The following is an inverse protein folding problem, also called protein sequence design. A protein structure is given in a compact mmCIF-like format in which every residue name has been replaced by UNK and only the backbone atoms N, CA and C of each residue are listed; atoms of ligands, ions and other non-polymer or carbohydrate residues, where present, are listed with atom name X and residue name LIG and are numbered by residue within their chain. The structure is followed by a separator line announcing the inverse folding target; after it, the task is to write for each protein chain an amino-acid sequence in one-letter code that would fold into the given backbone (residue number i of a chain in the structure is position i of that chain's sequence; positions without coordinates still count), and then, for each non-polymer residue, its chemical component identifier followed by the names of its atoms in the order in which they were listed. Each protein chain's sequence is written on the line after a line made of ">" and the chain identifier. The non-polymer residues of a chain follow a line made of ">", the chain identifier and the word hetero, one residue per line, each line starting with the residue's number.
data_IF_895137429937
#
_entry.id   IF_895137429937
#
_cell.length_a   1.000
_cell.length_b   1.000
_cell.length_c   1.000
_cell.angle_alpha   90.00
_cell.angle_beta   90.00
_cell.angle_gamma   90.00
#
_symmetry.space_group_name_H-M   'P 1'
#
loop_
_entity.id
_entity.type
_entity.pdbx_description
1 polymer ?
#
# COMPACT_ATOMS: atom_id res chain seq x y z
N UNK A 1 -38.76 14.44 27.49
CA UNK A 1 -37.79 15.32 27.70
C UNK A 1 -37.53 15.26 29.06
N UNK A 2 -35.96 14.89 28.77
CA UNK A 2 -34.97 14.81 29.55
C UNK A 2 -34.12 14.55 28.81
N UNK A 3 -32.82 15.46 28.10
CA UNK A 3 -31.68 15.29 27.47
C UNK A 3 -31.23 17.27 27.85
N UNK A 4 -30.43 16.79 29.24
CA UNK A 4 -30.08 17.84 29.71
C UNK A 4 -28.83 17.62 30.75
N UNK A 5 -28.50 15.84 31.59
CA UNK A 5 -27.79 15.43 32.18
C UNK A 5 -26.50 14.80 31.64
N UNK A 6 -26.52 14.59 30.38
CA UNK A 6 -25.50 14.34 29.16
C UNK A 6 -24.80 14.90 28.87
N UNK A 7 -24.85 16.07 28.69
CA UNK A 7 -23.64 17.40 28.80
C UNK A 7 -22.67 17.84 29.73
N UNK A 8 -23.54 17.39 30.98
CA UNK A 8 -22.85 17.61 32.29
C UNK A 8 -21.90 17.05 32.56
N UNK A 9 -21.78 15.34 32.57
CA UNK A 9 -20.80 14.56 32.88
C UNK A 9 -20.28 14.32 31.18
N UNK A 10 -19.35 15.17 30.70
CA UNK A 10 -19.37 15.04 29.38
C UNK A 10 -17.52 16.16 30.13
N UNK A 11 -18.57 17.81 30.49
CA UNK A 11 -17.63 18.36 30.69
C UNK A 11 -17.01 18.72 32.27
N UNK A 12 -17.54 17.76 32.55
CA UNK A 12 -16.34 17.59 34.19
C UNK A 12 -15.27 16.26 33.99
N UNK A 13 -15.80 15.14 33.14
CA UNK A 13 -15.00 14.76 32.66
C UNK A 13 -13.77 14.93 32.70
N UNK A 14 -13.66 16.22 31.49
CA UNK A 14 -12.50 16.18 30.49
C UNK A 14 -11.75 17.42 31.90
N UNK A 15 -12.55 17.87 32.75
CA UNK A 15 -11.58 18.37 33.92
C UNK A 15 -11.04 17.77 34.74
N UNK A 16 -11.23 16.39 35.04
CA UNK A 16 -11.41 15.62 36.49
C UNK A 16 -10.23 14.75 35.93
N UNK A 17 -9.82 14.32 34.81
CA UNK A 17 -9.30 13.25 34.08
C UNK A 17 -8.37 14.18 32.83
N UNK A 18 -7.51 14.45 33.19
CA UNK A 18 -6.86 14.65 31.33
C UNK A 18 -6.43 13.49 30.48
N UNK A 19 -7.67 13.72 30.00
CA UNK A 19 -7.93 12.75 28.67
C UNK A 19 -7.84 13.97 27.18
N UNK A 20 -6.88 13.73 27.33
CA UNK A 20 -6.01 14.47 26.11
C UNK A 20 -6.52 14.42 24.98
N UNK A 21 -6.86 15.69 24.21
CA UNK A 21 -6.83 15.42 22.76
C UNK A 21 -5.55 14.37 22.35
N UNK A 22 -5.61 13.53 21.52
CA UNK A 22 -4.68 12.41 21.30
C UNK A 22 -3.47 13.76 20.79
N UNK A 23 -2.47 13.45 21.17
CA UNK A 23 -1.03 14.24 20.87
C UNK A 23 -0.74 13.77 19.13
N UNK A 24 0.03 14.66 18.84
CA UNK A 24 0.23 14.13 17.54
C UNK A 24 1.13 13.49 17.33
N UNK A 25 1.74 12.96 18.40
CA UNK A 25 2.88 11.86 18.70
C UNK A 25 1.56 10.26 18.73
N UNK A 26 0.70 10.67 18.94
CA UNK A 26 -0.61 9.09 19.56
C UNK A 26 -0.95 9.02 17.97
N UNK A 27 -1.62 9.89 17.60
CA UNK A 27 -2.05 10.22 16.03
C UNK A 27 -1.18 9.44 15.17
N UNK A 28 0.35 9.97 15.11
CA UNK A 28 1.34 9.10 14.16
C UNK A 28 1.59 7.75 14.30
N UNK A 29 1.26 7.10 15.94
CA UNK A 29 1.21 5.80 16.02
C UNK A 29 0.14 5.34 15.74
N UNK A 30 -1.19 6.14 15.69
CA UNK A 30 -2.17 5.08 15.24
C UNK A 30 -2.36 5.15 13.37
N UNK A 31 -1.77 6.29 12.82
CA UNK A 31 -1.48 6.18 11.00
C UNK A 31 -0.92 4.94 11.22
N UNK A 32 0.47 4.68 11.80
CA UNK A 32 1.48 3.65 11.15
C UNK A 32 0.64 2.47 11.72
N UNK A 33 0.31 2.25 12.82
CA UNK A 33 -0.71 1.33 12.99
C UNK A 33 -1.82 0.42 11.80
N UNK A 34 -2.47 1.55 11.48
CA UNK A 34 -3.57 1.63 10.49
C UNK A 34 -3.03 1.47 8.89
N UNK A 35 -1.30 1.52 8.60
CA UNK A 35 -0.64 1.77 7.34
C UNK A 35 0.76 0.82 7.54
N UNK A 36 0.54 -0.34 7.77
CA UNK A 36 2.04 -1.26 7.69
C UNK A 36 3.20 -0.53 8.43
N UNK A 37 2.92 -0.04 9.75
CA UNK A 37 4.17 0.64 10.05
C UNK A 37 3.81 2.22 9.71
N UNK A 38 3.94 2.79 8.40
CA UNK A 38 4.20 3.71 7.66
C UNK A 38 3.42 5.30 7.66
N UNK A 39 4.03 6.51 8.05
CA UNK A 39 3.41 7.52 7.99
C UNK A 39 3.59 8.25 6.50
N UNK A 40 2.83 8.56 6.07
CA UNK A 40 3.38 9.98 5.23
C UNK A 40 2.54 10.95 5.39
N UNK A 41 2.98 12.48 5.49
CA UNK A 41 2.38 14.09 5.22
C UNK A 41 1.06 13.92 4.78
N UNK A 42 1.02 13.35 3.64
CA UNK A 42 -0.80 12.95 3.13
C UNK A 42 -1.47 12.16 4.31
N UNK A 43 -1.11 11.30 5.09
CA UNK A 43 -2.08 10.61 5.99
C UNK A 43 -1.95 11.56 7.25
N UNK A 44 -0.90 12.08 7.94
CA UNK A 44 -0.57 13.08 8.95
C UNK A 44 -1.61 13.76 8.90
N UNK A 45 -1.58 15.10 7.72
CA UNK A 45 -2.97 16.07 7.19
C UNK A 45 -4.06 15.92 7.64
N UNK A 46 -4.32 14.98 7.18
CA UNK A 46 -5.69 13.98 7.28
C UNK A 46 -6.52 13.81 8.77
N UNK A 47 -5.56 13.54 9.75
CA UNK A 47 -5.78 13.42 10.70
C UNK A 47 -5.47 15.32 11.82
N UNK A 48 -5.12 15.88 11.15
CA UNK A 48 -4.69 17.36 11.80
C UNK A 48 -3.43 17.64 12.11
N UNK A 49 -2.48 16.43 11.58
CA UNK A 49 -1.16 16.81 12.05
C UNK A 49 -0.25 17.51 10.82
N UNK A 50 0.04 18.77 11.73
CA UNK A 50 0.49 19.44 10.13
C UNK A 50 1.98 19.15 9.97
N UNK A 51 2.38 19.26 8.54
CA UNK A 51 3.82 18.81 7.97
C UNK A 51 5.42 19.04 8.96
N UNK A 52 4.94 20.89 9.78
CA UNK A 52 5.84 21.34 10.29
C UNK A 52 6.01 20.03 11.87
N UNK A 53 5.20 19.93 12.22
CA UNK A 53 4.76 19.19 13.42
C UNK A 53 5.50 17.70 12.85
N UNK A 54 5.02 16.86 12.04
CA UNK A 54 5.90 15.82 11.72
C UNK A 54 7.22 15.68 11.29
N UNK A 55 7.74 17.24 10.92
CA UNK A 55 8.97 17.14 10.95
C UNK A 55 9.56 17.25 12.12
N UNK A 56 9.27 17.89 13.32
CA UNK A 56 9.72 17.95 14.49
C UNK A 56 9.79 16.67 15.14
N UNK A 57 8.96 15.67 15.29
CA UNK A 57 8.51 14.88 15.83
C UNK A 57 9.37 13.39 15.26
N UNK A 58 9.60 13.59 13.53
CA UNK A 58 10.51 12.59 12.99
C UNK A 58 12.13 13.11 13.94
N UNK A 59 12.42 14.19 14.05
CA UNK A 59 13.74 14.89 14.19
C UNK A 59 14.21 14.08 15.96
N UNK A 60 13.10 14.21 16.36
CA UNK A 60 12.86 13.60 17.58
C UNK A 60 12.69 12.22 18.20
N UNK A 61 13.27 11.81 17.20
CA UNK A 61 12.98 9.90 16.50
C UNK A 61 11.67 9.34 17.08
N UNK A 62 10.61 10.12 16.78
CA UNK A 62 9.10 9.56 17.13
C UNK A 62 8.55 8.77 15.91
N UNK A 63 9.50 9.27 14.48
CA UNK A 63 9.18 8.27 13.61
C UNK A 63 10.41 8.36 12.73
N UNK A 64 10.75 6.83 12.13
CA UNK A 64 11.90 7.24 11.33
C UNK A 64 11.74 7.86 9.99
N UNK A 65 12.61 8.79 9.44
CA UNK A 65 12.58 8.66 7.50
C UNK A 65 13.24 8.13 7.05
N UNK A 66 12.23 7.37 6.28
CA UNK A 66 12.63 5.87 5.37
C UNK A 66 13.22 6.43 3.77
N UNK A 67 12.51 7.28 3.03
CA UNK A 67 12.20 7.73 2.21
C UNK A 67 11.80 9.30 1.73
N UNK A 68 11.80 10.18 1.08
CA UNK A 68 11.13 11.42 0.91
C UNK A 68 9.80 11.23 0.72
N UNK A 69 9.35 11.99 2.37
CA UNK A 69 7.97 11.97 2.58
C UNK A 69 7.72 10.75 2.90
N UNK A 70 8.21 9.32 3.45
CA UNK A 70 7.58 8.56 4.06
C UNK A 70 8.29 7.98 4.96
N UNK A 71 7.71 7.85 6.46
CA UNK A 71 8.12 8.18 7.64
C UNK A 71 7.73 6.62 8.25
N UNK A 72 8.29 5.43 9.34
CA UNK A 72 8.39 4.38 9.54
C UNK A 72 7.98 4.71 11.14
N UNK A 73 7.24 4.17 12.20
CA UNK A 73 7.48 3.92 13.16
C UNK A 73 8.70 3.05 14.05
N UNK A 74 9.29 3.42 14.59
CA UNK A 74 10.79 2.76 14.95
C UNK A 74 9.96 1.32 15.48
N UNK A 75 8.82 1.18 16.15
CA UNK A 75 8.32 0.56 16.94
C UNK A 75 7.10 -0.54 16.59
N UNK A 76 6.73 -0.54 15.27
CA UNK A 76 6.18 -1.50 14.42
C UNK A 76 7.50 -2.30 14.35
N UNK A 77 6.04 -3.88 13.80
CA UNK A 77 7.26 -4.98 13.58
C UNK A 77 8.25 -4.84 12.93
N UNK A 78 9.19 -5.81 12.70
CA UNK A 78 10.70 -5.77 11.87
C UNK A 78 9.81 -5.53 10.12
N UNK A 79 11.20 -4.98 9.45
CA UNK A 79 10.75 -4.84 8.20
C UNK A 79 10.63 -6.06 7.21
N UNK A 80 9.57 -6.10 6.67
CA UNK A 80 9.40 -7.74 5.84
C UNK A 80 9.99 -7.41 4.25
N UNK A 81 10.18 -8.27 3.65
CA UNK A 81 10.47 -8.67 2.19
C UNK A 81 9.95 -7.39 1.21
N UNK A 82 8.91 -6.77 1.30
CA UNK A 82 8.53 -6.18 0.74
C UNK A 82 8.37 -4.29 0.87
N UNK A 83 9.00 -3.76 2.32
CA UNK A 83 9.40 -2.96 2.70
C UNK A 83 9.74 -1.84 1.42
N UNK A 84 11.00 -2.11 0.55
CA UNK A 84 11.28 -1.63 -0.27
C UNK A 84 10.07 -1.34 -1.51
N UNK A 85 9.22 -2.25 -1.80
CA UNK A 85 7.91 -1.37 -2.93
C UNK A 85 7.39 -1.04 -2.39
N UNK A 86 6.84 -1.07 -0.61
CA UNK A 86 5.73 0.00 -0.20
C UNK A 86 6.39 1.12 -0.20
N UNK A 87 8.04 1.38 0.54
CA UNK A 87 8.04 2.74 0.51
C UNK A 87 8.55 3.85 -0.85
N UNK A 88 8.82 2.76 -1.71
CA UNK A 88 8.45 3.36 -3.14
C UNK A 88 7.21 3.85 -3.85
N UNK A 89 5.96 2.80 -3.43
CA UNK A 89 4.90 3.09 -3.86
C UNK A 89 4.24 4.45 -3.31
N UNK A 90 4.75 4.83 -2.05
CA UNK A 90 4.26 5.90 -1.01
C UNK A 90 4.94 7.03 -1.26
N UNK A 91 5.94 6.74 -1.99
CA UNK A 91 7.03 8.27 -2.60
C UNK A 91 6.91 8.51 -3.58
N UNK A 92 6.37 7.42 -4.25
CA UNK A 92 5.37 8.04 -5.80
C UNK A 92 4.16 8.32 -5.71
N UNK A 93 3.32 8.11 -4.63
CA UNK A 93 1.91 8.64 -4.24
C UNK A 93 0.63 7.75 -4.09
N UNK A 94 -0.32 8.57 -4.14
CA UNK A 94 -1.77 8.19 -4.23
C UNK A 94 -2.44 7.41 -5.69
N UNK A 95 -2.45 6.15 -5.60
CA UNK A 95 -3.28 5.32 -6.70
C UNK A 95 -2.23 4.72 -7.99
N UNK A 96 -0.42 4.84 -7.10
CA UNK A 96 0.11 4.04 -7.74
C UNK A 96 0.32 2.63 -6.71
N UNK A 97 0.71 1.63 -7.78
CA UNK A 97 0.37 -0.01 -7.34
C UNK A 97 1.35 -0.79 -8.54
N UNK A 98 1.55 -1.92 -7.60
CA UNK A 98 2.20 -2.39 -8.74
C UNK A 98 1.67 -3.35 -9.60
N UNK A 99 2.44 -3.62 -10.83
CA UNK A 99 1.62 -4.31 -11.82
C UNK A 99 2.16 -5.14 -12.59
N UNK A 100 1.65 -6.19 -13.30
CA UNK A 100 2.33 -7.12 -14.10
C UNK A 100 3.67 -8.16 -13.15
N UNK A 101 4.22 -8.44 -13.93
CA UNK A 101 5.63 -9.34 -13.23
C UNK A 101 5.78 -8.94 -11.79
N UNK A 102 5.33 -7.67 -10.83
CA UNK A 102 5.96 -7.27 -10.04
C UNK A 102 4.47 -7.43 -9.19
N UNK A 103 3.51 -7.48 -9.50
CA UNK A 103 2.24 -8.32 -8.39
C UNK A 103 2.33 -9.36 -8.42
N UNK A 104 2.60 -10.45 -9.43
CA UNK A 104 2.83 -11.78 -9.62
C UNK A 104 3.66 -12.27 -7.98
N UNK A 105 5.02 -11.35 -8.71
CA UNK A 105 6.08 -11.08 -7.80
C UNK A 105 5.65 -11.34 -6.04
N UNK A 106 4.80 -10.43 -5.54
CA UNK A 106 4.55 -9.92 -4.30
C UNK A 106 3.28 -11.37 -3.98
N UNK A 107 2.79 -11.32 -5.09
CA UNK A 107 2.03 -13.01 -4.75
C UNK A 107 2.69 -14.40 -4.64
N UNK A 108 3.52 -14.39 -4.73
CA UNK A 108 4.48 -16.08 -5.20
C UNK A 108 4.03 -16.81 -6.62
N UNK A 109 3.93 -16.10 -7.08
CA UNK A 109 2.87 -16.61 -8.36
C UNK A 109 3.83 -16.58 -9.31
N UNK A 110 4.17 -17.69 -9.69
CA UNK A 110 5.91 -18.22 -10.87
C UNK A 110 6.61 -17.86 -10.45
N UNK A 111 7.54 -18.43 -11.00
CA UNK A 111 9.37 -18.38 -10.51
C UNK A 111 9.81 -17.09 -11.98
N UNK A 112 9.39 -15.21 -11.32
CA UNK A 112 9.33 -14.80 -12.21
C UNK A 112 10.91 -14.25 -11.44
N UNK A 113 11.79 -13.84 -12.50
CA UNK A 113 13.10 -12.84 -12.09
C UNK A 113 13.28 -11.64 -12.74
N UNK A 114 12.51 -10.67 -12.54
CA UNK A 114 11.79 -9.68 -13.27
C UNK A 114 13.12 -8.64 -13.10
N UNK A 115 13.85 -8.26 -14.10
CA UNK A 115 14.80 -7.32 -14.23
C UNK A 115 14.45 -6.12 -13.88
N UNK A 116 13.07 -5.62 -13.64
CA UNK A 116 12.87 -4.12 -13.28
C UNK A 116 11.21 -4.29 -12.32
N UNK A 117 10.93 -2.89 -11.77
CA UNK A 117 10.03 -3.19 -11.02
C UNK A 117 9.12 -2.68 -11.73
N UNK A 118 7.75 -3.01 -11.64
CA UNK A 118 6.93 -2.72 -12.57
C UNK A 118 5.72 -1.94 -11.79
N UNK A 119 5.59 -0.91 -12.20
CA UNK A 119 4.22 -0.25 -11.31
C UNK A 119 3.44 0.80 -12.66
N UNK A 120 1.86 0.70 -11.84
CA UNK A 120 1.13 1.43 -12.69
C UNK A 120 0.99 2.63 -11.48
N UNK A 121 0.07 3.92 -12.36
CA UNK A 121 0.34 5.25 -11.38
C UNK A 121 -1.05 5.40 -12.63
N UNK A 122 -2.13 6.35 -11.93
CA UNK A 122 -2.97 7.40 -12.78
C UNK A 122 -2.34 8.55 -12.81
N UNK A 123 -1.14 9.17 -12.23
CA UNK A 123 -0.42 10.60 -12.89
C UNK A 123 0.77 10.25 -13.02
N UNK A 124 1.00 10.76 -14.37
CA UNK A 124 2.52 11.25 -15.21
C UNK A 124 3.54 11.77 -14.44
N UNK A 125 4.31 10.66 -13.55
CA UNK A 125 6.01 11.01 -13.30
C UNK A 125 6.57 11.57 -13.86
N UNK A 126 6.99 13.05 -14.27
CA UNK A 126 8.42 13.52 -14.78
C UNK A 126 9.06 13.58 -13.95
N UNK A 127 9.67 13.10 -12.40
CA UNK A 127 10.41 12.74 -12.31
C UNK A 127 11.58 11.86 -12.58
N UNK A 128 12.72 12.08 -12.82
CA UNK A 128 14.10 11.08 -13.03
C UNK A 128 13.40 9.84 -12.10
N UNK A 129 13.69 8.64 -12.01
CA UNK A 129 13.28 7.38 -11.39
C UNK A 129 14.40 6.42 -12.11
N UNK A 130 14.56 5.28 -11.26
CA UNK A 130 16.30 4.19 -11.63
C UNK A 130 15.84 3.88 -13.02
N UNK A 131 16.78 3.61 -13.83
CA UNK A 131 16.85 2.42 -14.73
C UNK A 131 15.92 1.43 -14.79
N UNK A 132 15.62 1.21 -13.43
CA UNK A 132 15.01 -0.71 -13.50
C UNK A 132 13.56 -0.27 -13.00
N UNK A 133 12.95 0.89 -12.96
CA UNK A 133 11.36 0.83 -12.23
C UNK A 133 10.80 1.51 -13.81
N UNK A 134 9.82 0.81 -13.86
CA UNK A 134 8.76 0.86 -15.33
C UNK A 134 7.63 1.56 -15.26
N UNK A 135 7.72 2.95 -14.61
CA UNK A 135 5.82 3.67 -14.28
C UNK A 135 5.14 3.65 -15.78
N UNK A 136 3.94 2.54 -15.74
CA UNK A 136 2.97 2.80 -16.33
C UNK A 136 2.08 3.50 -16.17
N UNK A 137 1.08 3.78 -17.32
CA UNK A 137 -0.06 4.99 -17.04
C UNK A 137 -1.15 3.83 -16.85
N UNK A 138 -1.89 4.11 -15.51
CA UNK A 138 -3.72 3.59 -15.13
C UNK A 138 -4.30 4.78 -15.22
N UNK A 139 -5.40 3.79 -15.43
CA UNK A 139 -6.92 4.89 -15.09
C UNK A 139 -7.00 5.27 -14.02
N UNK A 140 -7.61 6.35 -13.32
CA UNK A 140 -8.09 6.94 -12.07
C UNK A 140 -8.53 5.86 -10.94
N UNK A 141 -9.88 4.79 -11.64
CA UNK A 141 -10.44 3.71 -11.54
C UNK A 141 -9.92 2.68 -11.72
N UNK A 142 -8.35 2.41 -11.62
CA UNK A 142 -8.20 1.12 -12.38
C UNK A 142 -9.01 0.05 -10.77
N UNK A 143 -8.83 -0.80 -11.31
CA UNK A 143 -9.00 -2.11 -9.42
C UNK A 143 -7.82 -2.15 -9.13
N UNK A 144 -7.68 -2.05 -8.30
CA UNK A 144 -6.40 -2.50 -6.74
C UNK A 144 -6.59 -3.35 -5.90
N UNK A 145 -6.44 -4.12 -5.13
CA UNK A 145 -5.92 -4.91 -4.41
C UNK A 145 -4.63 -4.61 -3.23
N UNK A 146 -5.08 -5.26 -2.31
CA UNK A 146 -3.70 -5.30 -1.24
C UNK A 146 -3.13 -6.35 -1.43
N UNK A 147 -2.03 -7.15 -1.22
CA UNK A 147 -1.60 -8.52 -1.01
C UNK A 147 -0.32 -8.57 -0.50
N UNK A 148 0.24 -8.65 1.12
CA UNK A 148 0.83 -8.51 2.01
C UNK A 148 0.64 -7.24 2.21
N UNK A 149 0.01 -6.12 1.94
CA UNK A 149 -0.35 -5.04 2.50
C UNK A 149 0.40 -4.03 1.23
N UNK A 150 0.97 -4.78 -0.01
CA UNK A 150 1.27 -4.00 -1.29
C UNK A 150 0.24 -3.49 -1.97
N UNK A 151 -0.34 -2.11 -2.29
CA UNK A 151 -0.88 -1.58 -3.42
C UNK A 151 -0.60 -2.70 -4.59
N UNK A 152 -1.49 -3.52 -5.40
CA UNK A 152 -0.91 -3.89 -6.46
C UNK A 152 -2.39 -4.47 -7.27
N UNK A 153 -2.10 -4.58 -8.86
CA UNK A 153 -2.97 -4.85 -9.73
C UNK A 153 -3.94 -6.12 -9.78
N UNK A 154 -5.08 -6.79 -10.06
CA UNK A 154 -5.95 -7.97 -9.23
C UNK A 154 -4.64 -9.00 -10.26
N UNK A 155 -4.85 -10.35 -9.58
CA UNK A 155 -3.81 -10.79 -10.22
C UNK A 155 -4.40 -11.84 -11.22
N UNK A 156 -5.26 -12.60 -11.73
CA UNK A 156 -5.78 -12.45 -13.04
C UNK A 156 -5.75 -11.19 -14.31
N UNK A 157 -5.71 -10.34 -13.79
CA UNK A 157 -5.53 -8.79 -14.60
C UNK A 157 -3.70 -8.85 -15.06
N UNK A 158 -3.13 -9.36 -14.08
CA UNK A 158 -1.52 -9.54 -14.36
C UNK A 158 -0.89 -10.81 -15.25
N UNK A 159 -1.56 -11.33 -14.89
CA UNK A 159 -1.44 -12.73 -15.48
C UNK A 159 -2.17 -12.51 -16.99
N UNK A 160 -3.34 -12.02 -17.33
CA UNK A 160 -3.35 -11.71 -19.12
C UNK A 160 -2.45 -11.02 -18.98
N UNK A 161 -1.54 -9.79 -18.32
CA UNK A 161 -0.86 -8.64 -19.54
C UNK A 161 0.43 -9.11 -19.58
N UNK A 162 1.24 -10.28 -18.26
CA UNK A 162 2.27 -11.27 -18.72
C UNK A 162 2.46 -12.20 -19.93
N UNK A 163 0.73 -12.48 -19.94
CA UNK A 163 0.73 -13.29 -21.01
C UNK A 163 1.65 -13.70 -22.17
N UNK A 164 1.75 -12.33 -22.92
CA UNK A 164 2.62 -12.43 -24.62
C UNK A 164 4.17 -12.64 -24.15
N UNK A 165 4.62 -12.41 -22.78
CA UNK A 165 6.17 -12.25 -22.41
C UNK A 165 6.45 -13.78 -21.90
N UNK A 166 5.65 -14.67 -21.47
CA UNK A 166 5.68 -15.52 -21.18
C UNK A 166 5.84 -17.09 -21.45
N UNK A 167 6.56 -18.05 -21.73
CA UNK A 167 6.06 -19.42 -22.27
C UNK A 167 4.61 -19.82 -22.00
N UNK A 168 3.87 -20.48 -22.34
CA UNK A 168 2.79 -21.19 -22.55
C UNK A 168 2.75 -22.30 -21.40
N UNK A 169 3.27 -23.16 -21.48
CA UNK A 169 3.06 -24.06 -20.15
C UNK A 169 3.52 -23.72 -18.99
N UNK A 170 4.05 -22.64 -18.91
CA UNK A 170 4.65 -21.57 -17.85
C UNK A 170 3.72 -20.72 -17.09
N UNK A 171 2.87 -19.92 -18.11
CA UNK A 171 1.90 -19.39 -18.02
C UNK A 171 0.88 -20.26 -17.53
N UNK A 172 0.17 -21.26 -18.05
CA UNK A 172 -0.52 -22.36 -17.58
C UNK A 172 -0.57 -22.58 -16.38
N UNK A 173 0.67 -23.33 -15.89
CA UNK A 173 1.35 -23.70 -14.23
C UNK A 173 0.79 -22.41 -13.49
N UNK A 174 1.25 -21.01 -13.87
CA UNK A 174 1.04 -19.69 -12.70
C UNK A 174 -0.82 -19.70 -12.81
N UNK A 175 -1.13 -19.43 -14.02
CA UNK A 175 -2.90 -19.54 -14.01
C UNK A 175 -3.05 -20.55 -12.69
N UNK A 176 -2.75 -21.86 -12.82
CA UNK A 176 -3.23 -23.30 -11.80
C UNK A 176 -2.31 -22.52 -10.22
N UNK A 177 -1.62 -22.50 -9.96
CA UNK A 177 -0.87 -21.63 -8.34
C UNK A 177 -1.87 -20.29 -8.39
N UNK A 178 -2.18 -19.80 -8.85
CA UNK A 178 -2.88 -18.44 -8.87
C UNK A 178 -4.33 -18.86 -8.11
N UNK A 179 -5.28 -19.72 -9.23
CA UNK A 179 -6.18 -20.89 -8.89
C UNK A 179 -6.15 -20.89 -7.20
N UNK A 180 -5.18 -22.22 -7.01
CA UNK A 180 -4.99 -22.98 -5.85
C UNK A 180 -4.81 -22.45 -4.81
N UNK A 181 -3.73 -20.94 -4.54
CA UNK A 181 -3.44 -19.87 -4.04
C UNK A 181 -4.72 -19.06 -3.43
N UNK A 182 -5.83 -18.96 -4.23
CA UNK A 182 -7.17 -18.73 -4.09
C UNK A 182 -6.96 -16.88 -4.49
N UNK A 183 -6.06 -16.64 -5.03
CA UNK A 183 -5.82 -15.17 -5.75
C UNK A 183 -7.43 -15.13 -7.05
N UNK A 184 -7.26 -16.47 -7.83
CA UNK A 184 -8.16 -15.85 -8.65
C UNK A 184 -9.42 -17.31 -8.26
N UNK A 185 -10.79 -16.50 -9.20
CA UNK A 185 -11.73 -17.49 -8.78
C UNK A 185 -11.86 -18.13 -9.40
N UNK A 186 -12.99 -19.37 -9.74
CA UNK A 186 -13.41 -20.24 -10.65
C UNK A 186 -13.76 -19.72 -11.82
N UNK A 187 -14.72 -18.76 -12.06
CA UNK A 187 -15.10 -17.83 -13.31
C UNK A 187 -13.26 -17.53 -14.12
N UNK A 188 -12.77 -16.52 -13.11
CA UNK A 188 -11.68 -16.10 -13.85
C UNK A 188 -10.28 -17.41 -14.28
N UNK A 189 -10.48 -18.36 -13.80
CA UNK A 189 -9.73 -19.32 -14.23
C UNK A 189 -10.04 -20.52 -15.21
N UNK A 190 -11.39 -20.63 -15.41
CA UNK A 190 -11.72 -20.84 -16.85
C UNK A 190 -11.84 -19.64 -17.86
N UNK A 191 -11.46 -19.00 -17.43
CA UNK A 191 -11.80 -17.14 -18.62
C UNK A 191 -9.94 -16.91 -19.02
N UNK A 192 -9.34 -17.40 -17.82
CA UNK A 192 -7.87 -17.55 -18.33
C UNK A 192 -7.29 -18.80 -19.03
N UNK A 193 -7.92 -19.74 -18.84
CA UNK A 193 -7.55 -21.28 -19.39
C UNK A 193 -8.39 -21.02 -21.08
N UNK A 194 -9.19 -20.30 -21.32
CA UNK A 194 -9.45 -20.06 -22.66
C UNK A 194 -8.67 -19.61 -23.59
N UNK A 195 -7.40 -18.41 -22.90
CA UNK A 195 -6.86 -17.78 -23.62
C UNK A 195 -5.33 -18.65 -24.17
N UNK A 196 -5.47 -19.92 -24.17
CA UNK A 196 -4.85 -20.74 -24.87
C UNK A 196 -4.90 -21.45 -26.09
N UNK A 197 -6.26 -21.45 -26.28
CA UNK A 197 -6.94 -21.85 -27.79
C UNK A 197 -6.57 -21.08 -28.21
#
# INVERSE_FOLDING_TARGET
>A
MKIQASSLMDKQHQKRYGLSMATYREKLRQIALENDGYVTPALARARGVPDVELRKLAARGAVEKRERGVYRDPYYPATDEFDFLREIILTLGAGVHACGETTLQVTGIGELNPKNVYLASPRRHRRKVPRTWRIRSAPADAQVKKYHGIPSQPVAEALVEVRPAVMADRWEAMVEDAYQEGFIRGKQYRELKGLVG
#
